data_IF_845527010743
#
_entry.id   IF_845527010743
#
_cell.length_a   1.000
_cell.length_b   1.000
_cell.length_c   1.000
_cell.angle_alpha   90.00
_cell.angle_beta   90.00
_cell.angle_gamma   90.00
#
_symmetry.space_group_name_H-M   'P 1'
#
loop_
_entity.id
_entity.type
_entity.pdbx_description
1 polymer ?
#
# COMPACT_ATOMS: atom_id res chain seq x y z
N UNK A 1 -20.52 24.14 2.32
CA UNK A 1 -20.81 23.06 2.92
C UNK A 1 -20.65 22.19 3.46
N UNK A 2 -21.13 21.70 4.13
CA UNK A 2 -20.82 21.17 5.45
C UNK A 2 -20.05 19.92 5.29
N UNK A 3 -19.05 19.38 5.76
CA UNK A 3 -18.42 18.14 5.34
C UNK A 3 -19.15 17.27 6.69
N UNK A 4 -19.91 16.01 5.61
CA UNK A 4 -20.12 14.99 6.79
C UNK A 4 -19.67 14.01 6.62
N UNK A 5 -18.81 13.51 8.15
CA UNK A 5 -18.09 12.34 8.17
C UNK A 5 -19.29 11.23 8.36
N UNK A 6 -19.05 10.45 7.29
CA UNK A 6 -19.82 9.25 7.67
C UNK A 6 -18.86 8.12 8.52
N UNK A 7 -19.19 7.63 9.57
CA UNK A 7 -18.25 6.14 9.79
C UNK A 7 -18.97 5.18 9.20
N UNK A 8 -18.99 4.40 8.67
CA UNK A 8 -19.00 2.78 8.42
C UNK A 8 -18.16 2.10 8.86
N UNK A 9 -19.00 1.47 9.90
CA UNK A 9 -18.93 0.33 10.67
C UNK A 9 -18.79 -1.01 9.58
N UNK A 10 -17.79 -1.18 8.98
CA UNK A 10 -18.01 -2.12 8.36
C UNK A 10 -17.02 -3.80 8.61
N UNK A 11 -17.81 -4.57 9.29
CA UNK A 11 -16.66 -6.11 9.98
C UNK A 11 -16.55 -6.70 8.86
N UNK A 12 -16.19 -6.47 7.93
CA UNK A 12 -15.14 -7.63 7.33
C UNK A 12 -14.16 -8.03 7.51
N UNK A 13 -14.28 -9.16 7.99
CA UNK A 13 -13.57 -10.59 8.41
C UNK A 13 -12.38 -10.65 7.47
N UNK A 14 -11.34 -10.21 7.06
CA UNK A 14 -9.87 -10.77 6.47
C UNK A 14 -9.74 -11.64 6.99
N UNK A 15 -9.39 -13.23 6.19
CA UNK A 15 -8.89 -14.45 6.43
C UNK A 15 -7.73 -13.66 5.33
N UNK A 16 -6.58 -13.26 6.27
CA UNK A 16 -5.12 -13.93 5.36
C UNK A 16 -4.98 -15.25 5.17
N UNK A 17 -5.64 -16.00 3.92
CA UNK A 17 -5.14 -17.26 4.07
C UNK A 17 -3.73 -17.16 3.68
N UNK A 18 -2.93 -17.80 4.40
CA UNK A 18 -1.29 -18.09 4.47
C UNK A 18 -1.67 -19.78 4.06
N UNK A 19 -1.53 -19.19 2.60
CA UNK A 19 -1.05 -20.37 1.39
C UNK A 19 0.20 -20.25 1.67
N UNK A 20 0.84 -21.25 2.32
CA UNK A 20 2.58 -21.38 1.97
C UNK A 20 2.29 -22.59 0.62
N UNK A 21 2.41 -21.55 -0.49
CA UNK A 21 2.77 -22.64 -1.23
C UNK A 21 4.28 -22.64 -1.94
N UNK A 22 4.71 -23.58 -1.28
CA UNK A 22 6.27 -24.39 -1.77
C UNK A 22 6.44 -24.49 -3.63
N UNK A 23 6.36 -23.57 -4.32
CA UNK A 23 6.66 -24.09 -5.67
C UNK A 23 8.00 -23.95 -5.95
N UNK A 24 7.78 -25.46 -6.26
CA UNK A 24 8.84 -25.93 -7.39
C UNK A 24 8.52 -25.33 -8.59
N UNK A 25 9.61 -24.44 -9.02
CA UNK A 25 9.88 -23.74 -10.25
C UNK A 25 10.29 -24.93 -11.01
N UNK A 26 8.99 -24.65 -12.04
CA UNK A 26 8.86 -25.31 -13.65
C UNK A 26 8.75 -23.81 -14.66
N UNK A 27 9.85 -23.48 -14.74
CA UNK A 27 9.25 -22.04 -15.73
C UNK A 27 8.82 -22.21 -17.23
N UNK A 28 7.70 -21.97 -17.13
CA UNK A 28 6.82 -21.48 -18.41
C UNK A 28 6.00 -20.22 -18.64
N UNK A 29 6.36 -20.20 -20.07
CA UNK A 29 5.99 -19.08 -20.75
C UNK A 29 4.64 -18.63 -19.82
N UNK A 30 3.80 -19.61 -19.12
CA UNK A 30 2.17 -18.94 -19.16
C UNK A 30 2.33 -18.09 -18.05
N UNK A 31 3.42 -18.35 -17.10
CA UNK A 31 3.47 -17.13 -15.80
C UNK A 31 3.78 -15.61 -16.46
N UNK A 32 4.66 -15.19 -17.90
CA UNK A 32 4.94 -14.13 -18.47
C UNK A 32 3.63 -13.72 -19.21
N UNK A 33 2.66 -14.13 -19.54
CA UNK A 33 1.58 -14.19 -19.93
C UNK A 33 0.50 -13.69 -18.44
N UNK A 34 0.48 -14.62 -18.14
CA UNK A 34 -0.37 -14.07 -17.00
C UNK A 34 -0.13 -12.79 -16.02
N UNK A 35 1.21 -12.36 -15.73
CA UNK A 35 1.64 -10.79 -15.20
C UNK A 35 1.81 -9.94 -16.40
N UNK A 36 1.62 -10.65 -17.44
CA UNK A 36 1.44 -9.00 -18.60
C UNK A 36 -0.34 -8.15 -18.61
N UNK A 37 -1.30 -9.78 -18.35
CA UNK A 37 -2.80 -9.58 -18.14
C UNK A 37 -3.00 -8.94 -17.10
N UNK A 38 -2.18 -9.25 -15.68
CA UNK A 38 -2.49 -8.27 -14.64
C UNK A 38 -2.27 -7.25 -15.19
N UNK A 39 -1.34 -6.94 -15.45
CA UNK A 39 -0.98 -5.72 -15.28
C UNK A 39 -1.92 -4.96 -16.23
N UNK A 40 -2.22 -5.16 -17.67
CA UNK A 40 -2.58 -4.72 -18.91
C UNK A 40 -4.14 -4.48 -17.77
N UNK A 41 -4.53 -5.33 -16.71
CA UNK A 41 -6.29 -4.86 -15.94
C UNK A 41 -5.74 -3.95 -15.04
N UNK A 42 -4.69 -3.93 -14.26
CA UNK A 42 -4.56 -2.57 -13.70
C UNK A 42 -4.42 -1.35 -14.16
N UNK A 43 -3.12 -1.21 -14.83
CA UNK A 43 -3.50 0.20 -15.91
C UNK A 43 -4.92 0.61 -16.35
N UNK A 44 -5.52 -0.48 -17.14
CA UNK A 44 -6.79 -0.13 -17.12
C UNK A 44 -7.83 0.67 -15.72
N UNK A 45 -7.27 0.06 -14.78
CA UNK A 45 -8.45 0.77 -13.47
C UNK A 45 -7.83 1.32 -12.66
N UNK A 46 -6.45 1.53 -12.61
CA UNK A 46 -5.76 2.74 -12.46
C UNK A 46 -6.37 3.92 -12.24
N UNK A 47 -7.12 4.59 -11.16
CA UNK A 47 -7.40 6.07 -10.84
C UNK A 47 -6.06 6.40 -10.77
N UNK A 48 -5.31 7.60 -11.96
CA UNK A 48 -4.62 8.65 -11.63
C UNK A 48 -4.77 9.70 -11.40
N UNK A 49 -4.29 10.36 -9.99
CA UNK A 49 -4.63 11.85 -9.64
C UNK A 49 -3.95 12.74 -9.81
N UNK A 50 -4.17 13.86 -10.37
CA UNK A 50 -2.48 14.47 -10.82
C UNK A 50 -2.77 15.74 -9.03
N UNK A 51 -1.41 15.74 -8.91
CA UNK A 51 -1.25 16.34 -7.66
C UNK A 51 -1.61 17.55 -7.36
N UNK A 52 -2.82 18.20 -8.30
CA UNK A 52 -3.48 19.11 -7.85
C UNK A 52 -5.06 19.04 -7.32
N UNK A 53 -5.21 17.80 -7.13
CA UNK A 53 -6.42 17.02 -6.65
C UNK A 53 -6.62 17.83 -4.77
N UNK A 54 -6.74 19.22 -5.04
CA UNK A 54 -7.61 20.44 -3.72
C UNK A 54 -8.58 19.27 -3.21
N UNK A 55 -7.97 19.20 -1.88
CA UNK A 55 -9.14 18.43 -0.70
C UNK A 55 -10.88 19.05 -1.19
N UNK A 56 -11.00 20.08 -1.62
CA UNK A 56 -12.67 20.20 -1.95
C UNK A 56 -13.16 19.22 -2.65
N UNK A 57 -12.62 18.85 -3.54
CA UNK A 57 -13.10 17.82 -4.50
C UNK A 57 -13.77 16.42 -3.85
N UNK A 58 -13.36 16.37 -2.82
CA UNK A 58 -13.01 14.77 -2.36
C UNK A 58 -15.22 15.11 -1.32
N UNK A 59 -15.50 14.11 -2.00
CA UNK A 59 -17.41 14.46 -1.64
C UNK A 59 -17.56 13.33 -0.42
N UNK A 60 -16.70 12.24 -0.08
CA UNK A 60 -16.74 11.21 0.77
C UNK A 60 -14.92 10.86 1.53
N UNK A 61 -15.11 10.52 2.34
CA UNK A 61 -13.92 10.58 3.22
C UNK A 61 -14.36 9.51 4.52
N UNK A 62 -14.02 8.20 3.51
CA UNK A 62 -14.24 6.75 4.36
C UNK A 62 -12.47 6.32 5.45
N UNK A 63 -13.28 6.39 6.77
CA UNK A 63 -12.31 6.06 7.88
C UNK A 63 -12.81 4.83 8.21
N UNK A 64 -11.69 3.90 8.71
CA UNK A 64 -11.62 2.66 8.85
C UNK A 64 -10.20 2.49 10.11
N UNK A 65 -10.80 1.90 11.17
CA UNK A 65 -9.95 1.28 12.33
C UNK A 65 -10.03 -0.36 11.24
N UNK A 66 -8.41 -1.07 11.90
CA UNK A 66 -8.07 -2.28 11.30
C UNK A 66 -7.64 -2.55 12.21
N UNK A 67 -7.83 -4.07 12.76
CA UNK A 67 -7.66 -4.95 14.04
C UNK A 67 -6.74 -5.91 13.21
N UNK A 68 -5.24 -5.97 13.58
CA UNK A 68 -4.45 -7.38 12.88
C UNK A 68 -4.93 -8.60 14.29
N UNK A 69 -5.37 -9.79 13.55
CA UNK A 69 -4.94 -11.19 14.52
C UNK A 69 -3.55 -11.23 15.57
N UNK A 70 -2.26 -10.72 14.97
CA UNK A 70 -1.32 -10.91 15.26
C UNK A 70 -0.25 -9.51 15.73
N UNK A 71 0.00 -9.36 17.14
CA UNK A 71 0.34 -7.93 17.16
C UNK A 71 1.98 -7.14 16.35
N UNK A 72 1.20 -6.35 15.64
CA UNK A 72 2.02 -6.21 14.50
C UNK A 72 3.07 -4.78 15.50
N UNK A 73 2.78 -4.35 16.74
CA UNK A 73 3.87 -3.67 17.37
C UNK A 73 5.15 -4.15 17.81
N UNK A 74 4.98 -5.50 17.79
CA UNK A 74 6.27 -6.64 18.19
C UNK A 74 7.14 -6.09 16.93
N UNK A 75 8.39 -6.06 16.86
CA UNK A 75 9.24 -6.30 15.57
C UNK A 75 9.75 -8.19 15.17
N UNK A 76 9.63 -8.58 16.07
CA UNK A 76 10.22 -10.38 15.84
C UNK A 76 8.95 -10.82 15.03
N UNK A 77 7.34 -10.43 15.50
CA UNK A 77 6.49 -10.51 14.91
C UNK A 77 6.09 -10.51 13.20
N UNK A 78 6.71 -8.75 13.25
CA UNK A 78 6.27 -8.42 11.61
C UNK A 78 7.54 -9.04 10.98
N UNK A 79 9.05 -9.24 11.39
CA UNK A 79 9.66 -9.35 10.91
C UNK A 79 9.69 -11.22 10.36
N UNK A 80 9.04 -11.76 10.96
CA UNK A 80 8.55 -13.37 11.23
C UNK A 80 7.48 -13.20 9.59
N UNK A 81 6.54 -12.21 9.83
CA UNK A 81 5.50 -12.12 8.91
C UNK A 81 5.43 -11.20 7.79
N UNK A 82 6.70 -10.89 6.92
CA UNK A 82 7.13 -10.58 6.10
C UNK A 82 7.83 -11.35 5.25
N UNK A 83 7.88 -11.06 3.96
CA UNK A 83 8.46 -11.76 2.95
C UNK A 83 10.00 -11.06 2.34
N UNK A 84 9.98 -10.04 2.81
CA UNK A 84 10.73 -8.50 2.62
C UNK A 84 11.10 -7.44 3.61
N UNK A 85 11.96 -7.62 3.64
CA UNK A 85 11.83 -5.95 4.15
C UNK A 85 13.34 -5.11 3.83
N UNK A 86 13.08 -3.76 3.09
CA UNK A 86 14.02 -2.96 2.21
C UNK A 86 13.82 -1.65 3.28
N UNK A 87 14.60 -1.10 2.69
CA UNK A 87 14.58 0.63 2.68
C UNK A 87 14.54 0.98 0.95
N UNK A 88 13.49 2.04 0.84
CA UNK A 88 12.88 2.23 -0.66
C UNK A 88 13.27 3.59 -1.01
N UNK A 89 12.77 4.08 -1.54
CA UNK A 89 12.42 5.78 -2.22
C UNK A 89 11.58 5.26 -3.00
N UNK A 90 10.18 6.37 -2.74
CA UNK A 90 9.28 5.95 -3.37
C UNK A 90 9.13 6.70 -4.74
N UNK A 91 9.53 6.25 -5.95
CA UNK A 91 9.81 6.69 -6.98
C UNK A 91 8.65 7.53 -8.14
N UNK A 92 7.60 6.78 -7.93
CA UNK A 92 6.30 7.32 -7.52
C UNK A 92 5.00 7.40 -7.15
N UNK A 93 3.94 7.84 -7.14
CA UNK A 93 2.59 7.25 -6.87
C UNK A 93 1.90 7.43 -8.18
N UNK A 94 1.45 6.02 -8.48
CA UNK A 94 0.89 6.11 -9.83
C UNK A 94 -0.85 6.45 -9.92
N UNK A 95 -0.93 6.27 -8.89
CA UNK A 95 -2.45 6.23 -8.81
C UNK A 95 -3.10 5.27 -7.72
N UNK A 96 -4.39 5.16 -7.29
CA UNK A 96 -5.18 3.82 -6.81
C UNK A 96 -6.15 3.32 -7.77
N UNK A 97 -6.41 2.28 -7.00
CA UNK A 97 -7.11 1.05 -7.48
C UNK A 97 -8.55 0.32 -6.51
N UNK A 98 -9.65 -0.08 -6.92
CA UNK A 98 -10.33 -0.90 -6.13
C UNK A 98 -10.61 -2.14 -6.78
N UNK A 99 -10.13 -2.99 -8.00
CA UNK A 99 -10.23 -3.69 -8.40
C UNK A 99 -9.10 -5.03 -8.22
N UNK A 100 -9.42 -6.17 -7.95
CA UNK A 100 -8.74 -7.52 -7.92
C UNK A 100 -8.55 -7.88 -9.54
N UNK A 101 -7.94 -8.16 -10.23
CA UNK A 101 -7.55 -8.49 -11.26
C UNK A 101 -7.45 -10.01 -11.10
N UNK A 102 -6.92 -10.89 -10.69
CA UNK A 102 -7.34 -12.48 -10.63
C UNK A 102 -8.52 -12.69 -10.13
N UNK A 103 -9.10 -12.00 -9.28
CA UNK A 103 -10.44 -13.05 -8.46
C UNK A 103 -11.86 -12.26 -9.20
N UNK A 104 -11.66 -11.02 -10.02
CA UNK A 104 -12.32 -10.53 -10.74
C UNK A 104 -13.36 -9.41 -10.05
N UNK A 105 -13.05 -9.31 -8.71
CA UNK A 105 -13.80 -8.49 -7.63
C UNK A 105 -13.54 -7.07 -7.35
N UNK A 106 -14.50 -5.93 -6.99
CA UNK A 106 -14.07 -5.09 -6.56
C UNK A 106 -13.75 -5.20 -5.08
N UNK A 107 -12.48 -4.18 -4.43
CA UNK A 107 -11.88 -4.12 -3.20
C UNK A 107 -12.21 -3.10 -2.74
N UNK A 108 -11.55 -2.71 -1.42
CA UNK A 108 -11.05 -1.65 -1.19
C UNK A 108 -9.81 -0.98 -1.38
N UNK A 109 -10.12 0.53 -1.32
CA UNK A 109 -8.73 1.26 -2.15
C UNK A 109 -7.91 1.14 -1.93
N UNK A 110 -6.62 0.73 -2.74
CA UNK A 110 -5.61 0.89 -2.45
C UNK A 110 -4.72 1.38 -3.57
N UNK A 111 -3.65 2.39 -3.39
CA UNK A 111 -2.37 3.03 -3.98
C UNK A 111 -1.89 1.82 -4.16
N UNK A 112 -1.06 2.66 -5.44
CA UNK A 112 0.02 1.70 -6.30
C UNK A 112 0.63 2.78 -6.82
N UNK A 113 2.51 2.02 -6.92
CA UNK A 113 3.15 2.87 -7.30
C UNK A 113 4.59 1.95 -7.88
N UNK A 114 5.59 2.55 -7.55
CA UNK A 114 7.24 2.22 -7.94
C UNK A 114 8.05 2.88 -6.90
N UNK A 115 8.48 1.47 -5.89
CA UNK A 115 9.91 2.00 -5.13
C UNK A 115 11.45 1.58 -5.33
N UNK A 116 11.80 2.88 -5.88
CA UNK A 116 13.31 2.23 -6.45
C UNK A 116 13.69 1.70 -4.81
N UNK A 117 14.35 0.27 -5.01
CA UNK A 117 15.03 -0.46 -3.72
C UNK A 117 16.14 0.11 -3.42
N UNK A 118 16.67 0.62 -2.16
CA UNK A 118 17.94 1.30 -1.64
C UNK A 118 18.71 0.54 -0.96
N UNK A 119 17.98 -0.43 -0.27
CA UNK A 119 19.08 -1.54 0.55
C UNK A 119 18.05 -2.54 0.71
N UNK A 120 18.31 -3.77 1.08
CA UNK A 120 17.22 -5.04 1.16
C UNK A 120 18.07 -5.89 2.26
N UNK A 121 17.19 -5.77 3.00
CA UNK A 121 17.56 -6.52 4.45
C UNK A 121 17.06 -7.81 4.87
N UNK A 122 15.44 -7.97 4.58
CA UNK A 122 15.27 -9.50 4.05
C UNK A 122 14.81 -9.79 3.01
N UNK A 123 15.23 -11.10 2.75
CA UNK A 123 14.31 -11.46 1.02
C UNK A 123 15.62 -11.24 -0.10
N UNK A 124 14.75 -12.05 -1.27
CA UNK A 124 15.93 -11.60 -1.87
C UNK A 124 15.27 -10.60 -3.18
N UNK A 125 15.51 -9.60 -3.46
CA UNK A 125 15.02 -8.45 -4.36
C UNK A 125 15.76 -8.11 -5.20
N UNK A 126 15.75 -8.76 -7.05
CA UNK A 126 16.66 -8.34 -7.89
C UNK A 126 16.52 -7.08 -8.31
N UNK A 127 15.38 -6.80 -8.84
CA UNK A 127 14.91 -5.36 -9.24
C UNK A 127 15.11 -4.40 -8.51
N UNK A 128 15.79 -3.40 -9.37
CA UNK A 128 15.80 -1.96 -8.72
C UNK A 128 14.81 -1.36 -8.54
N UNK A 129 13.81 -1.88 -9.02
CA UNK A 129 12.45 -0.78 -9.35
C UNK A 129 11.60 -1.91 -9.07
N UNK A 130 10.75 -1.93 -7.77
CA UNK A 130 9.45 -2.44 -7.74
C UNK A 130 8.25 -2.16 -7.68
N UNK A 131 7.15 -2.77 -8.51
CA UNK A 131 5.84 -2.16 -8.21
C UNK A 131 5.45 -2.42 -6.76
N UNK A 132 4.88 -1.24 -6.62
CA UNK A 132 3.86 -1.90 -4.64
C UNK A 132 2.41 -1.55 -5.20
N UNK A 133 2.02 -1.89 -4.09
CA UNK A 133 0.29 -2.07 -3.73
C UNK A 133 0.28 -1.49 -2.38
N UNK A 134 -0.64 -0.68 -1.49
CA UNK A 134 -0.85 -0.50 -0.41
C UNK A 134 -2.03 -0.01 -0.38
N UNK A 135 -2.83 -0.68 1.05
CA UNK A 135 -4.27 0.09 1.44
C UNK A 135 -4.64 1.19 1.61
N UNK A 136 -5.56 1.80 1.26
CA UNK A 136 -5.84 3.06 1.85
C UNK A 136 -5.50 4.09 0.01
N UNK A 137 -6.21 5.25 -0.17
CA UNK A 137 -6.08 5.98 -1.63
C UNK A 137 -6.96 7.27 -1.93
N UNK A 138 -7.03 7.33 -2.98
CA UNK A 138 -8.25 8.11 -3.15
C UNK A 138 -8.76 7.82 -4.88
N UNK A 139 -9.78 8.06 -5.23
CA UNK A 139 -10.54 7.62 -6.36
C UNK A 139 -11.51 8.30 -7.30
N UNK A 140 -11.53 8.43 -8.00
CA UNK A 140 -13.12 9.52 -8.37
C UNK A 140 -13.92 8.44 -7.51
N UNK A 141 -15.13 8.75 -7.56
CA UNK A 141 -16.51 8.06 -7.19
C UNK A 141 -16.93 7.57 -8.16
N UNK A 142 -16.89 7.73 -9.56
CA UNK A 142 -17.23 6.72 -10.65
C UNK A 142 -16.96 5.88 -10.34
N UNK A 143 -15.52 5.24 -9.83
CA UNK A 143 -14.49 3.90 -9.92
C UNK A 143 -15.22 3.70 -8.23
N UNK A 144 -15.24 4.05 -7.35
CA UNK A 144 -16.05 3.60 -6.36
C UNK A 144 -17.54 3.22 -6.40
N UNK A 145 -18.17 3.65 -7.63
CA UNK A 145 -19.42 3.73 -7.20
C UNK A 145 -19.94 2.03 -7.87
N UNK A 146 -18.44 1.54 -8.90
CA UNK A 146 -18.80 0.24 -9.72
C UNK A 146 -18.15 -0.96 -8.81
N UNK A 147 -17.84 -0.85 -7.58
CA UNK A 147 -17.63 -1.65 -6.32
C UNK A 147 -18.68 -1.64 -5.36
N UNK A 148 -20.06 -0.61 -5.31
CA UNK A 148 -21.19 -0.76 -4.85
C UNK A 148 -22.29 -1.84 -5.25
N UNK A 149 -22.45 -2.63 -4.04
CA UNK A 149 -23.64 -3.55 -4.20
C UNK A 149 -25.19 -2.50 -4.77
N UNK A 150 -26.16 -3.11 -5.24
CA UNK A 150 -27.40 -2.01 -5.75
C UNK A 150 -28.17 -1.75 -3.89
N UNK A 151 -27.85 -2.70 -2.89
CA UNK A 151 -28.49 -2.31 -1.99
C UNK A 151 -27.29 -0.90 -1.49
N UNK A 152 -26.08 -1.11 -1.24
CA UNK A 152 -25.15 0.15 -1.03
C UNK A 152 -25.42 1.26 -1.30
N UNK A 153 -25.75 1.05 -2.91
CA UNK A 153 -26.13 2.21 -3.89
C UNK A 153 -27.45 2.88 -3.05
N UNK A 154 -28.27 2.42 -2.66
CA UNK A 154 -29.43 3.02 -2.44
C UNK A 154 -29.01 3.99 -1.27
N UNK A 155 -28.23 3.58 -0.37
CA UNK A 155 -27.89 3.73 0.86
C UNK A 155 -27.04 5.30 0.70
N UNK A 156 -26.18 5.19 -0.37
CA UNK A 156 -25.45 6.16 -0.78
C UNK A 156 -26.10 7.47 -1.23
N UNK A 157 -26.28 8.67 -0.80
CA UNK A 157 -27.18 9.70 -1.35
C UNK A 157 -26.56 9.97 -2.84
N UNK A 158 -25.15 10.01 -2.79
CA UNK A 158 -24.60 10.74 -3.85
C UNK A 158 -24.54 10.25 -5.11
N UNK A 159 -24.73 8.88 -4.93
CA UNK A 159 -24.82 7.78 -6.20
C UNK A 159 -25.98 8.56 -6.39
N UNK A 160 -26.90 8.88 -6.24
CA UNK A 160 -28.17 9.42 -6.85
C UNK A 160 -28.30 11.04 -7.34
N UNK A 161 -27.71 11.58 -6.14
CA UNK A 161 -27.49 13.25 -6.52
C UNK A 161 -26.42 13.73 -7.18
N UNK A 162 -25.39 12.86 -7.59
CA UNK A 162 -24.21 13.41 -8.48
C UNK A 162 -24.39 12.87 -9.82
N UNK A 163 -24.48 14.22 -11.13
CA UNK A 163 -24.39 13.62 -12.51
C UNK A 163 -23.23 12.52 -12.78
N UNK A 164 -23.31 12.14 -13.91
CA UNK A 164 -22.23 11.58 -14.26
C UNK A 164 -20.96 12.33 -14.81
N UNK A 165 -20.90 13.05 -14.85
CA UNK A 165 -19.87 14.01 -14.90
C UNK A 165 -19.47 14.58 -13.41
N UNK A 166 -20.04 15.23 -12.90
CA UNK A 166 -19.28 15.35 -11.66
C UNK A 166 -19.25 13.80 -10.84
N UNK A 167 -19.50 12.36 -11.06
CA UNK A 167 -19.07 11.30 -10.90
C UNK A 167 -17.26 11.29 -10.92
N UNK A 168 -17.31 11.80 -12.30
CA UNK A 168 -15.36 11.63 -12.60
C UNK A 168 -14.73 12.67 -12.22
N UNK A 169 -15.23 13.53 -11.75
CA UNK A 169 -14.38 14.58 -11.34
C UNK A 169 -14.44 15.06 -9.68
N UNK A 170 -15.59 14.52 -8.71
CA UNK A 170 -15.57 14.14 -7.75
C UNK A 170 -15.19 12.72 -6.91
N UNK A 171 -14.43 12.89 -5.96
CA UNK A 171 -13.37 11.94 -5.51
C UNK A 171 -14.09 11.54 -4.17
N UNK A 172 -13.69 9.96 -3.62
CA UNK A 172 -13.79 9.25 -2.20
C UNK A 172 -12.25 9.03 -1.65
N UNK A 173 -11.83 9.50 -0.72
CA UNK A 173 -11.00 8.65 0.17
C UNK A 173 -11.29 7.77 0.65
N UNK A 174 -10.31 6.81 1.54
CA UNK A 174 -10.51 6.10 2.11
C UNK A 174 -9.09 5.27 2.93
N UNK A 175 -9.01 5.84 3.96
CA UNK A 175 -7.76 5.59 4.56
C UNK A 175 -8.38 4.81 5.94
N UNK A 176 -7.43 4.35 6.39
CA UNK A 176 -7.39 3.71 8.05
C UNK A 176 -6.78 4.82 9.19
N UNK A 177 -7.72 4.73 10.15
CA UNK A 177 -6.98 5.93 10.99
C UNK A 177 -5.95 5.51 11.43
N UNK A 178 -5.06 6.85 11.96
CA UNK A 178 -3.44 6.73 12.42
C UNK A 178 -2.37 6.55 10.89
N UNK A 179 -3.40 5.94 10.29
CA UNK A 179 -1.97 5.50 9.17
C UNK A 179 -1.24 6.62 8.67
N UNK A 180 0.03 6.28 8.38
CA UNK A 180 0.83 7.26 7.31
C UNK A 180 0.77 6.99 5.80
N UNK A 181 0.40 8.10 5.60
CA UNK A 181 0.50 8.40 3.83
C UNK A 181 2.37 8.22 2.88
N UNK A 182 1.96 7.16 2.27
CA UNK A 182 3.03 7.15 1.43
C UNK A 182 3.72 8.57 -0.22
N UNK A 183 4.50 8.80 0.06
CA UNK A 183 4.37 10.88 -0.50
C UNK A 183 5.75 9.89 -1.11
N UNK A 184 5.50 10.28 -2.63
CA UNK A 184 6.86 10.28 -3.33
C UNK A 184 8.13 11.36 -3.04
N UNK A 185 9.18 10.67 -3.22
CA UNK A 185 10.14 11.40 -3.14
C UNK A 185 10.87 10.99 -2.01
N UNK A 186 9.68 10.43 -0.86
CA UNK A 186 10.29 9.99 0.69
C UNK A 186 10.83 8.22 0.43
N UNK A 187 11.56 8.20 1.43
CA UNK A 187 12.70 7.26 1.80
C UNK A 187 12.28 6.43 2.64
N UNK A 188 11.71 5.13 2.55
CA UNK A 188 11.27 4.65 4.28
C UNK A 188 11.78 2.98 4.23
N UNK A 189 11.86 3.01 5.21
CA UNK A 189 11.85 1.44 5.91
C UNK A 189 10.44 0.54 5.41
N UNK A 190 10.23 -0.42 4.97
CA UNK A 190 8.93 -0.91 4.60
C UNK A 190 8.74 -2.42 4.84
N UNK A 191 7.58 -3.02 4.95
CA UNK A 191 7.60 -4.59 5.61
C UNK A 191 6.70 -5.22 3.79
N UNK A 192 7.40 -5.86 3.61
CA UNK A 192 6.76 -5.83 2.17
C UNK A 192 5.94 -7.69 2.16
N UNK A 193 5.00 -7.65 1.42
CA UNK A 193 4.46 -9.15 1.00
C UNK A 193 4.30 -9.31 -0.54
N UNK A 194 4.68 -10.28 -1.67
CA UNK A 194 4.26 -10.06 -2.67
C UNK A 194 2.74 -11.07 -3.24
N UNK A 195 2.26 -9.88 -3.64
CA UNK A 195 0.94 -9.99 -4.06
C UNK A 195 0.70 -10.40 -5.40
N UNK A 196 0.31 -11.75 -5.55
CA UNK A 196 0.09 -12.54 -6.73
C UNK A 196 -1.13 -12.01 -7.78
N UNK A 197 -2.19 -11.84 -6.82
CA UNK A 197 -3.41 -11.19 -7.37
C UNK A 197 -3.19 -10.33 -8.12
N UNK A 198 -2.55 -9.11 -7.72
CA UNK A 198 -1.69 -7.64 -8.54
C UNK A 198 -0.04 -7.72 -9.10
N UNK A 199 0.51 -8.83 -9.00
CA UNK A 199 1.72 -9.03 -9.17
C UNK A 199 2.75 -7.27 -8.79
N UNK A 200 2.35 -7.56 -7.72
CA UNK A 200 2.84 -6.12 -6.94
C UNK A 200 3.27 -6.50 -5.25
N UNK A 201 4.31 -5.91 -4.74
CA UNK A 201 4.70 -6.05 -3.40
C UNK A 201 4.24 -4.87 -2.77
N UNK A 202 3.10 -5.90 -1.60
CA UNK A 202 2.09 -5.11 -0.61
C UNK A 202 2.85 -4.59 0.48
N UNK A 203 2.99 -3.12 0.80
CA UNK A 203 3.19 -2.78 2.22
C UNK A 203 2.27 -3.07 3.25
N UNK A 204 2.73 -4.18 3.84
CA UNK A 204 1.68 -4.69 5.04
C UNK A 204 2.20 -3.60 6.40
N UNK A 205 1.19 -3.72 7.43
CA UNK A 205 1.54 -3.45 9.05
C UNK A 205 1.00 -1.83 9.06
N UNK A 206 0.25 -1.43 8.14
CA UNK A 206 -0.06 -0.10 7.89
C UNK A 206 0.59 0.83 8.66
N UNK A 207 1.03 2.10 9.80
CA UNK A 207 2.06 2.53 10.26
C UNK A 207 3.36 1.55 11.20
N UNK A 208 2.99 0.34 11.40
CA UNK A 208 4.33 -0.18 11.98
C UNK A 208 4.94 -1.30 10.78
N UNK A 209 4.50 -1.15 9.55
CA UNK A 209 5.62 -1.60 8.23
C UNK A 209 5.73 -0.41 7.68
N UNK A 210 5.39 0.80 7.58
CA UNK A 210 5.75 1.70 6.64
C UNK A 210 6.75 2.52 7.65
N UNK A 211 8.18 2.78 7.84
CA UNK A 211 8.39 4.39 8.44
C UNK A 211 9.72 5.13 7.85
N UNK A 212 9.71 6.52 8.23
CA UNK A 212 10.23 7.14 6.96
C UNK A 212 11.62 7.37 7.44
N UNK A 213 12.43 7.14 6.58
CA UNK A 213 14.25 7.31 7.09
C UNK A 213 14.38 8.25 7.01
N UNK A 214 15.61 8.81 7.42
CA UNK A 214 16.12 10.07 7.67
C UNK A 214 17.63 9.53 6.50
N UNK A 215 17.47 9.98 4.96
CA UNK A 215 18.27 9.79 4.32
C UNK A 215 19.63 10.47 4.07
N UNK A 216 19.98 11.33 5.28
CA UNK A 216 21.34 11.86 5.49
C UNK A 216 21.99 10.92 6.21
N UNK A 217 21.39 9.97 7.27
CA UNK A 217 22.31 8.93 7.89
C UNK A 217 22.50 7.75 7.50
N UNK A 218 21.81 7.81 5.80
CA UNK A 218 22.48 6.38 4.89
C UNK A 218 23.90 6.86 4.05
N UNK A 219 24.74 5.73 4.66
CA UNK A 219 26.08 5.63 3.38
C UNK A 219 25.71 5.49 2.49
N UNK A 220 26.50 6.37 1.70
CA UNK A 220 26.43 6.18 0.49
C UNK A 220 27.46 5.20 -0.26
N UNK A 221 26.76 3.77 -0.09
CA UNK A 221 27.10 2.59 -0.30
C UNK A 221 26.47 2.11 -2.13
N UNK A 222 27.13 1.51 -2.62
CA UNK A 222 26.35 0.58 -3.76
C UNK A 222 26.09 -0.95 -3.69
N UNK A 223 26.45 -1.67 -2.02
CA UNK A 223 26.00 -2.56 -1.62
C UNK A 223 24.41 -2.61 -1.55
N UNK A 224 23.69 -2.94 -2.28
CA UNK A 224 21.79 -3.21 -2.10
C UNK A 224 21.72 -4.22 -1.08
N UNK A 225 22.89 -5.13 -0.37
CA UNK A 225 22.54 -5.92 0.82
C UNK A 225 22.88 -5.04 2.23
N UNK A 226 21.88 -4.52 3.21
CA UNK A 226 22.64 -3.72 4.52
C UNK A 226 23.20 -4.98 5.12
N UNK A 227 24.24 -3.95 5.83
CA UNK A 227 25.38 -4.80 6.20
C UNK A 227 24.98 -4.12 8.12
N UNK A 228 25.42 -4.95 9.46
CA UNK A 228 25.32 -5.36 10.43
C UNK A 228 25.47 -3.68 10.92
N UNK A 229 26.39 -2.96 10.78
CA UNK A 229 27.28 -1.38 10.85
C UNK A 229 26.41 -0.90 10.73
N UNK A 230 26.00 -0.50 9.20
CA UNK A 230 24.58 0.23 8.76
C UNK A 230 23.60 0.32 9.65
N UNK A 231 22.95 -0.59 10.07
CA UNK A 231 22.13 -1.10 10.67
C UNK A 231 22.23 0.07 11.82
N UNK A 232 23.54 0.52 12.95
CA UNK A 232 23.44 1.78 14.29
C UNK A 232 23.43 2.88 13.51
N UNK A 233 23.69 3.25 12.63
CA UNK A 233 23.82 4.45 12.21
C UNK A 233 22.71 4.99 11.40
N UNK A 234 21.68 4.37 10.62
CA UNK A 234 20.50 4.39 10.28
C UNK A 234 19.18 4.88 10.63
N UNK A 235 18.81 6.31 10.83
CA UNK A 235 17.70 6.64 11.39
C UNK A 235 16.23 6.45 10.67
N UNK A 236 15.53 6.22 11.46
CA UNK A 236 13.86 5.33 11.11
C UNK A 236 12.97 6.55 11.49
N UNK A 237 12.15 6.82 11.85
CA UNK A 237 11.06 8.38 11.76
C UNK A 237 10.25 6.88 12.51
N UNK A 238 10.22 7.12 14.21
CA UNK A 238 9.13 6.47 15.08
C UNK A 238 7.45 6.74 14.77
N UNK A 239 6.53 6.47 13.97
CA UNK A 239 5.17 7.21 13.41
C UNK A 239 4.33 7.60 14.79
N UNK A 240 4.38 7.15 15.59
CA UNK A 240 3.78 7.13 17.22
C UNK A 240 4.13 8.77 17.87
N UNK A 241 5.72 8.40 18.30
CA UNK A 241 6.39 9.39 18.67
C UNK A 241 7.02 10.89 18.43
N UNK A 242 7.09 10.63 16.81
CA UNK A 242 7.57 11.91 15.83
C UNK A 242 9.10 11.66 15.86
N UNK A 243 9.85 10.49 17.25
CA UNK A 243 11.24 10.72 17.66
C UNK A 243 11.76 10.19 16.20
N UNK A 244 13.71 10.16 16.32
CA UNK A 244 14.05 9.21 15.76
C UNK A 244 14.92 8.46 15.99
N UNK A 245 15.02 7.12 16.08
CA UNK A 245 15.12 5.60 16.67
C UNK A 245 16.39 5.53 15.59
N UNK A 246 17.23 4.26 15.89
CA UNK A 246 18.08 3.40 14.64
C UNK A 246 17.59 2.42 14.43
N UNK A 247 17.73 2.02 13.04
CA UNK A 247 17.04 0.71 12.18
C UNK A 247 17.29 -0.65 12.90
N UNK A 248 18.21 -1.04 13.41
CA UNK A 248 18.40 -1.79 14.60
C UNK A 248 17.81 -2.01 15.57
N UNK A 249 16.94 -0.60 16.35
CA UNK A 249 16.20 -0.62 17.52
C UNK A 249 14.54 -0.99 17.13
N UNK A 250 14.32 -0.98 15.64
CA UNK A 250 13.49 -1.21 15.01
C UNK A 250 12.82 -2.81 14.63
N UNK A 251 14.40 -3.45 13.96
CA UNK A 251 14.47 -4.66 13.62
C UNK A 251 14.61 -5.65 14.78
N UNK A 252 15.80 -5.13 15.76
CA UNK A 252 16.13 -6.36 16.22
C UNK A 252 17.22 -7.53 15.32
N UNK A 253 17.81 -8.65 16.21
CA UNK A 253 17.63 -9.52 15.45
C UNK A 253 16.84 -10.22 14.39
N UNK A 254 17.73 -10.00 13.00
CA UNK A 254 17.04 -10.45 12.05
C UNK A 254 17.38 -12.17 11.34
#
# INVERSE_FOLDING_TARGET
MKKKTVIIFSSIFFILLLSGITILSKTSNNSVLASANIKNTIDKNVNSLSSTTENKDVVLDLRSELDYLINTTDKKVRNENSDFIIIGTVQSVDGSINYNPKEELYTDIQTIGKIKVEKVIKGNVEDNIIPFIRLGGVISFSEYEKGLTESQKTKVELTKTLTNEEKKTKYVSSYTMGNINIEQGKTYLMYLKYDPDYDRYGIVFLQDGLREIDKSTMAKSESKKLIKDEMSTIKVKNNESGKFETINDVLGDL
#
